data_IF_994903688525
#
_entry.id   IF_994903688525
#
_cell.length_a   1.000
_cell.length_b   1.000
_cell.length_c   1.000
_cell.angle_alpha   90.00
_cell.angle_beta   90.00
_cell.angle_gamma   90.00
#
_symmetry.space_group_name_H-M   'P 1'
#
loop_
_entity.id
_entity.type
_entity.pdbx_description
1 polymer ?
#
# COMPACT_ATOMS: atom_id res chain seq x y z
N UNK A 1 -10.89 -10.56 -9.19
CA UNK A 1 -11.08 -11.26 -10.72
C UNK A 1 -10.79 -12.38 -10.21
N UNK A 2 -11.77 -13.12 -10.98
CA UNK A 2 -12.03 -15.18 -10.53
C UNK A 2 -10.49 -15.69 -10.56
N UNK A 3 -9.94 -15.79 -11.84
CA UNK A 3 -8.55 -15.35 -12.17
C UNK A 3 -7.08 -15.17 -11.53
N UNK A 4 -7.41 -14.72 -10.53
CA UNK A 4 -6.55 -13.97 -9.33
C UNK A 4 -6.20 -12.27 -9.99
N UNK A 5 -5.62 -11.48 -8.63
CA UNK A 5 -5.67 -9.95 -8.89
C UNK A 5 -6.59 -9.07 -8.50
N UNK A 6 -6.18 -7.94 -8.00
CA UNK A 6 -6.96 -6.64 -8.18
C UNK A 6 -7.21 -6.22 -9.65
N UNK A 7 -8.12 -5.07 -9.87
CA UNK A 7 -7.67 -4.04 -11.14
C UNK A 7 -8.75 -2.58 -10.87
N UNK A 8 -8.33 -1.71 -11.44
CA UNK A 8 -8.61 -0.59 -11.47
C UNK A 8 -10.13 -0.82 -12.04
N UNK A 9 -11.07 -0.07 -11.37
CA UNK A 9 -12.66 0.02 -12.19
C UNK A 9 -12.81 1.81 -12.82
N UNK A 10 -13.40 1.65 -14.19
CA UNK A 10 -14.31 2.83 -14.56
C UNK A 10 -15.43 3.78 -13.54
N UNK A 11 -15.95 3.06 -13.00
CA UNK A 11 -17.14 3.84 -12.12
C UNK A 11 -17.15 3.26 -10.88
N UNK A 12 -17.04 4.09 -9.74
CA UNK A 12 -17.38 3.44 -8.63
C UNK A 12 -18.32 4.13 -7.78
N UNK A 13 -19.28 4.22 -9.02
CA UNK A 13 -20.43 4.67 -8.69
C UNK A 13 -21.34 3.43 -8.92
N UNK A 14 -21.10 2.30 -9.79
CA UNK A 14 -21.85 1.48 -10.05
C UNK A 14 -21.66 0.49 -9.20
N UNK A 15 -22.07 -0.32 -8.30
CA UNK A 15 -22.22 -1.66 -7.70
C UNK A 15 -22.40 -2.61 -8.75
N UNK A 16 -22.88 -2.83 -9.47
CA UNK A 16 -23.30 -4.00 -10.23
C UNK A 16 -22.32 -4.04 -11.26
N UNK A 17 -22.16 -3.28 -12.06
CA UNK A 17 -20.80 -3.53 -13.43
C UNK A 17 -19.75 -1.95 -13.25
N UNK A 18 -19.16 -2.04 -11.68
CA UNK A 18 -18.21 -1.09 -11.82
C UNK A 18 -16.89 -1.07 -13.12
N UNK A 19 -16.84 -1.93 -14.22
CA UNK A 19 -16.14 -1.82 -15.38
C UNK A 19 -15.05 -1.90 -15.16
N UNK A 20 -14.08 -3.67 -14.91
CA UNK A 20 -12.80 -3.17 -15.05
C UNK A 20 -11.67 -2.13 -16.03
N UNK A 21 -10.21 -2.24 -15.82
CA UNK A 21 -9.72 -1.57 -16.50
C UNK A 21 -8.43 -2.66 -16.84
N UNK A 22 -8.66 -4.21 -16.40
CA UNK A 22 -7.68 -5.03 -17.11
C UNK A 22 -6.27 -4.11 -16.97
N UNK A 23 -5.96 -3.75 -15.36
CA UNK A 23 -4.59 -3.27 -14.72
C UNK A 23 -4.69 -3.39 -13.35
N UNK A 24 -3.27 -4.00 -12.88
CA UNK A 24 -3.25 -4.33 -11.77
C UNK A 24 -2.15 -2.77 -11.08
N UNK A 25 -1.98 -1.74 -10.71
CA UNK A 25 -0.81 -1.12 -10.64
C UNK A 25 -0.08 -1.41 -9.75
N UNK A 26 1.23 -1.42 -9.70
CA UNK A 26 2.70 -1.58 -8.71
C UNK A 26 2.50 -1.48 -7.47
N UNK A 27 1.16 -0.37 -7.55
CA UNK A 27 1.13 0.92 -6.07
C UNK A 27 0.17 -0.23 -5.11
N UNK A 28 -0.48 -0.97 -6.00
CA UNK A 28 -1.44 -1.63 -5.39
C UNK A 28 -1.28 -2.09 -4.16
N UNK A 29 -0.12 -3.41 -4.55
CA UNK A 29 0.47 -4.21 -3.93
C UNK A 29 1.71 -3.23 -2.86
N UNK A 30 2.30 -2.53 -3.90
CA UNK A 30 3.94 -1.89 -3.06
C UNK A 30 3.03 -1.10 -1.86
N UNK A 31 1.89 0.05 -2.00
CA UNK A 31 1.85 0.97 -1.06
C UNK A 31 0.28 0.00 -0.29
N UNK A 32 -0.95 0.36 -1.14
CA UNK A 32 -2.12 -0.06 -0.64
C UNK A 32 -2.30 -1.42 0.32
N UNK A 33 -1.58 -2.56 -0.12
CA UNK A 33 -1.70 -3.45 1.12
C UNK A 33 -0.51 -3.83 2.13
N UNK A 34 0.61 -3.17 1.93
CA UNK A 34 1.80 -2.82 2.69
C UNK A 34 1.15 -1.55 3.61
N UNK A 35 -0.06 -0.72 3.52
CA UNK A 35 -0.05 -0.01 5.05
C UNK A 35 -1.26 -0.34 4.88
N UNK A 36 -2.25 -1.08 4.39
CA UNK A 36 -3.32 -2.05 5.18
C UNK A 36 -2.33 -2.84 6.27
N UNK A 37 -1.36 -3.59 6.40
CA UNK A 37 -1.26 -4.35 6.93
C UNK A 37 -0.12 -3.55 7.86
N UNK A 38 0.28 -2.68 8.00
CA UNK A 38 0.74 -2.50 8.83
C UNK A 38 -0.13 -1.14 9.62
N UNK A 39 -1.36 -1.17 9.01
CA UNK A 39 -2.55 -0.25 10.04
C UNK A 39 -2.83 -1.55 10.93
N UNK A 40 -3.05 -2.88 10.14
CA UNK A 40 -3.73 -3.49 11.12
C UNK A 40 -2.53 -4.68 12.12
N UNK A 41 -1.64 -4.28 12.07
CA UNK A 41 -0.56 -4.62 12.95
C UNK A 41 -0.56 -4.64 14.37
N UNK A 42 -0.39 -5.74 15.46
CA UNK A 42 -0.55 -5.54 16.72
C UNK A 42 1.18 -5.03 17.31
N UNK A 43 1.66 -4.92 16.49
CA UNK A 43 3.45 -4.90 16.96
C UNK A 43 3.39 -3.21 15.78
N UNK A 44 3.66 -2.89 16.81
CA UNK A 44 4.60 -1.20 16.38
C UNK A 44 5.57 -1.17 16.41
N UNK A 45 6.37 -2.29 16.84
CA UNK A 45 8.18 -2.14 16.54
C UNK A 45 8.38 -2.74 14.98
N UNK A 46 7.47 -3.32 14.23
CA UNK A 46 7.85 -3.98 12.88
C UNK A 46 8.09 -2.98 12.15
N UNK A 47 7.30 -1.63 11.87
CA UNK A 47 8.12 -0.65 10.98
C UNK A 47 8.31 0.83 11.67
N UNK A 48 9.03 0.70 13.05
CA UNK A 48 8.64 1.72 13.41
C UNK A 48 9.14 3.13 12.60
N UNK A 49 8.40 4.15 13.22
CA UNK A 49 8.44 5.54 12.73
C UNK A 49 9.44 6.36 13.44
N UNK A 50 10.10 5.93 14.48
CA UNK A 50 11.36 6.23 14.80
C UNK A 50 12.50 6.29 14.43
N UNK A 51 12.67 5.15 13.49
CA UNK A 51 13.69 4.31 12.68
C UNK A 51 13.64 4.81 11.38
N UNK A 52 12.31 4.97 10.96
CA UNK A 52 11.76 4.94 9.15
C UNK A 52 11.78 6.21 8.81
N UNK A 53 11.55 6.15 7.30
CA UNK A 53 11.08 7.29 7.04
C UNK A 53 10.36 6.64 5.63
N UNK A 54 9.08 6.71 5.34
CA UNK A 54 8.49 5.94 4.05
C UNK A 54 8.52 7.14 2.77
N UNK A 55 8.97 6.61 1.57
CA UNK A 55 9.33 7.59 0.52
C UNK A 55 7.60 7.88 0.03
N UNK A 56 7.29 8.59 -1.40
CA UNK A 56 6.10 8.65 -1.60
C UNK A 56 5.51 7.49 -2.45
N UNK A 57 6.59 6.52 -2.77
CA UNK A 57 5.91 5.02 -2.96
C UNK A 57 6.13 3.80 -2.17
N UNK A 58 6.02 4.04 -0.61
CA UNK A 58 5.74 3.53 0.62
C UNK A 58 7.02 2.30 0.82
N UNK A 59 8.15 3.04 0.22
CA UNK A 59 9.46 2.06 0.62
C UNK A 59 10.02 2.92 2.01
N UNK A 60 10.24 1.92 2.58
CA UNK A 60 11.05 2.57 4.19
C UNK A 60 12.39 2.91 4.06
N UNK A 61 12.71 3.57 4.25
CA UNK A 61 14.24 4.67 4.52
C UNK A 61 14.36 4.55 5.93
N UNK A 62 15.31 3.89 6.15
CA UNK A 62 16.30 4.45 7.53
C UNK A 62 16.30 5.67 7.92
N UNK A 63 16.24 6.13 8.75
CA UNK A 63 16.42 8.08 9.24
C UNK A 63 18.20 7.54 9.69
N UNK A 64 18.86 8.75 9.07
CA UNK A 64 19.98 8.59 9.84
C UNK A 64 20.30 9.33 11.27
N UNK A 65 21.25 8.08 12.11
CA UNK A 65 21.55 8.87 13.10
C UNK A 65 21.29 10.48 13.16
N UNK A 66 20.93 11.42 14.03
CA UNK A 66 21.90 12.73 14.30
C UNK A 66 23.18 12.79 14.95
N UNK A 67 23.87 13.56 14.27
CA UNK A 67 25.77 13.31 15.01
C UNK A 67 25.18 14.53 15.80
N UNK A 68 26.22 13.76 16.75
CA UNK A 68 26.51 14.48 18.20
C UNK A 68 26.40 15.57 18.36
#
# INVERSE_FOLDING_TARGET
>A
VPTGGYTSINNVRDLANPNPRDKMESFFLGETLKYFYLLFSEDPKLISLDKYVFNTEAHPLPIWPQAE
#
